data_IF_024623744945
#
_entry.id   IF_024623744945
#
_cell.length_a   1.000
_cell.length_b   1.000
_cell.length_c   1.000
_cell.angle_alpha   90.00
_cell.angle_beta   90.00
_cell.angle_gamma   90.00
#
_symmetry.space_group_name_H-M   'P 1'
#
loop_
_entity.id
_entity.type
_entity.pdbx_description
1 polymer ?
#
# COMPACT_ATOMS: atom_id res chain seq x y z
N UNK A 1 16.52 -31.65 26.21
CA UNK A 1 16.62 -30.40 26.07
C UNK A 1 17.75 -30.09 24.81
N UNK A 2 18.63 -30.36 24.61
CA UNK A 2 19.41 -30.12 23.46
C UNK A 2 18.59 -30.86 22.34
N UNK A 3 17.91 -31.90 22.17
CA UNK A 3 17.13 -32.53 21.12
C UNK A 3 15.90 -31.80 21.01
N UNK A 4 15.20 -31.18 21.40
CA UNK A 4 14.05 -30.33 21.62
C UNK A 4 14.81 -28.90 20.50
N UNK A 5 15.81 -28.45 21.13
CA UNK A 5 16.36 -26.80 20.45
C UNK A 5 16.72 -27.50 19.04
N UNK A 6 17.15 -28.05 18.59
CA UNK A 6 17.16 -28.48 17.28
C UNK A 6 15.99 -28.91 16.23
N UNK A 7 15.58 -29.52 17.00
CA UNK A 7 13.35 -29.23 16.26
C UNK A 7 13.41 -28.47 15.88
N UNK A 8 13.28 -27.67 16.87
CA UNK A 8 12.71 -26.10 16.96
C UNK A 8 13.97 -25.40 15.86
N UNK A 9 15.28 -25.22 15.41
CA UNK A 9 15.55 -24.65 14.99
C UNK A 9 15.58 -24.81 13.67
N UNK A 10 15.17 -26.69 13.39
CA UNK A 10 14.79 -26.97 12.04
C UNK A 10 13.57 -26.36 11.60
N UNK A 11 12.32 -26.93 12.17
CA UNK A 11 11.29 -26.05 12.20
C UNK A 11 11.15 -24.40 11.97
N UNK A 12 12.06 -23.75 12.44
CA UNK A 12 11.96 -22.16 12.38
C UNK A 12 12.64 -22.04 11.15
N UNK A 13 13.52 -22.77 10.67
CA UNK A 13 14.45 -22.79 9.24
C UNK A 13 13.77 -22.84 8.02
N UNK A 14 12.43 -24.04 8.20
CA UNK A 14 11.75 -24.68 7.29
C UNK A 14 10.99 -23.43 7.04
N UNK A 15 9.87 -22.80 8.22
CA UNK A 15 9.26 -21.82 7.97
C UNK A 15 9.68 -20.39 7.12
N UNK A 16 11.18 -20.67 8.23
CA UNK A 16 11.84 -18.83 6.81
C UNK A 16 11.80 -19.43 5.73
N UNK A 17 12.41 -20.19 5.41
CA UNK A 17 12.75 -20.64 3.48
C UNK A 17 11.21 -20.84 2.75
N UNK A 18 9.89 -21.60 3.69
CA UNK A 18 8.81 -21.37 2.95
C UNK A 18 8.10 -19.78 2.74
N UNK A 19 8.32 -19.00 3.55
CA UNK A 19 8.38 -17.81 3.58
C UNK A 19 8.89 -17.05 2.59
N UNK A 20 10.56 -16.78 2.43
CA UNK A 20 11.20 -16.68 1.02
C UNK A 20 10.84 -17.29 -0.02
N UNK A 21 10.39 -18.56 -0.06
CA UNK A 21 10.40 -19.03 -1.15
C UNK A 21 8.38 -18.47 -1.76
N UNK A 22 8.19 -18.63 -0.87
CA UNK A 22 6.69 -17.98 -1.43
C UNK A 22 6.34 -16.22 -1.82
N UNK A 23 7.40 -15.47 -1.06
CA UNK A 23 7.29 -13.96 -1.50
C UNK A 23 8.47 -13.79 -2.53
N UNK A 24 9.10 -14.49 -2.91
CA UNK A 24 10.27 -14.71 -3.90
C UNK A 24 9.49 -15.24 -5.98
N UNK A 25 8.35 -15.84 -4.97
CA UNK A 25 7.26 -16.61 -6.55
C UNK A 25 6.48 -15.30 -6.56
N UNK A 26 5.84 -15.04 -5.61
CA UNK A 26 4.81 -13.95 -5.39
C UNK A 26 5.30 -12.58 -6.42
N UNK A 27 6.81 -12.43 -5.87
CA UNK A 27 7.05 -11.05 -6.47
C UNK A 27 7.41 -11.40 -8.09
N UNK A 28 8.12 -12.78 -8.30
CA UNK A 28 7.90 -13.45 -9.84
C UNK A 28 7.20 -13.33 -10.68
N UNK A 29 6.30 -13.65 -9.95
CA UNK A 29 4.29 -13.51 -10.68
C UNK A 29 4.30 -12.42 -10.77
N UNK A 30 4.24 -11.30 -9.99
CA UNK A 30 3.55 -9.83 -10.16
C UNK A 30 4.82 -9.46 -11.33
N UNK A 31 5.38 -9.74 -11.70
CA UNK A 31 6.66 -8.95 -12.32
C UNK A 31 6.37 -9.71 -13.89
N UNK A 32 6.02 -11.18 -13.79
CA UNK A 32 5.71 -11.87 -14.91
C UNK A 32 4.38 -11.28 -15.69
N UNK A 33 3.54 -10.81 -14.95
CA UNK A 33 2.15 -9.56 -14.96
C UNK A 33 2.26 -8.68 -15.64
N UNK A 34 3.69 -7.98 -15.05
CA UNK A 34 3.85 -6.71 -15.25
C UNK A 34 3.45 -5.76 -16.76
N UNK A 35 3.27 -6.43 -18.02
CA UNK A 35 2.94 -6.47 -19.28
C UNK A 35 1.41 -6.32 -19.10
N UNK A 36 0.84 -6.65 -18.18
CA UNK A 36 -0.75 -7.14 -17.88
C UNK A 36 -1.35 -5.97 -17.19
N UNK A 37 -0.19 -5.69 -16.15
CA UNK A 37 -0.91 -3.98 -15.96
C UNK A 37 -1.60 -2.97 -16.43
N UNK A 38 -2.44 -2.90 -15.98
CA UNK A 38 -3.62 -1.63 -16.38
C UNK A 38 -3.55 -0.81 -15.83
N UNK A 39 -2.88 0.87 -15.96
CA UNK A 39 -3.19 2.03 -15.34
C UNK A 39 -4.70 1.92 -14.67
N UNK A 40 -4.13 1.91 -12.63
CA UNK A 40 -5.75 1.68 -12.54
C UNK A 40 -5.85 3.74 -12.34
N UNK A 41 -6.77 3.94 -13.05
CA UNK A 41 -6.98 5.54 -13.06
C UNK A 41 -8.47 5.63 -11.95
N UNK A 42 -8.67 5.70 -10.81
CA UNK A 42 -9.42 5.15 -10.04
C UNK A 42 -10.01 6.52 -9.76
N UNK A 43 -11.61 7.07 -10.28
CA UNK A 43 -12.39 8.49 -10.15
C UNK A 43 -12.80 8.43 -8.81
N UNK A 44 -13.49 7.82 -7.74
CA UNK A 44 -13.62 7.52 -6.43
C UNK A 44 -13.47 6.62 -5.68
N UNK A 45 -13.16 6.97 -4.44
CA UNK A 45 -12.48 6.30 -2.72
C UNK A 45 -12.91 4.81 -3.08
N UNK A 46 -14.40 4.50 -3.29
CA UNK A 46 -14.25 3.30 -3.11
C UNK A 46 -14.01 2.81 -4.51
N UNK A 47 -13.39 3.11 -5.40
CA UNK A 47 -13.14 2.47 -6.98
C UNK A 47 -11.34 2.19 -6.58
N UNK A 48 -10.72 3.61 -5.90
CA UNK A 48 -9.14 3.14 -5.44
C UNK A 48 -9.24 2.07 -4.53
N UNK A 49 -10.15 2.05 -3.43
CA UNK A 49 -9.90 1.32 -2.14
C UNK A 49 -10.19 -0.39 -2.39
N UNK A 50 -11.12 -0.64 -3.44
CA UNK A 50 -11.05 -2.07 -4.45
C UNK A 50 -10.02 -2.50 -4.82
N UNK A 51 -9.07 -1.31 -5.69
CA UNK A 51 -7.57 -2.29 -5.47
C UNK A 51 -6.81 -2.13 -4.39
N UNK A 52 -6.62 -1.58 -3.63
CA UNK A 52 -6.18 -1.18 -2.37
C UNK A 52 -6.22 -2.87 -2.02
N UNK A 53 -4.96 -3.32 -1.47
CA UNK A 53 -4.83 -4.16 -0.07
C UNK A 53 -3.55 -4.14 0.57
N UNK A 54 -4.16 -4.52 2.13
CA UNK A 54 -3.18 -4.58 3.03
C UNK A 54 -3.18 -3.06 3.70
N UNK A 55 -3.88 -1.90 3.71
CA UNK A 55 -3.19 -0.77 4.10
C UNK A 55 -4.24 0.09 5.39
N UNK A 56 -3.95 1.31 5.83
CA UNK A 56 -4.10 1.84 7.18
C UNK A 56 -4.90 3.21 6.26
N UNK A 57 -5.90 3.97 6.10
CA UNK A 57 -6.22 4.85 6.33
C UNK A 57 -6.44 6.25 7.39
N UNK A 58 -5.95 7.42 6.87
CA UNK A 58 -5.97 8.57 8.00
C UNK A 58 -6.14 9.75 7.70
N UNK A 59 -7.12 10.46 8.18
CA UNK A 59 -7.19 11.72 7.65
C UNK A 59 -5.73 12.98 7.87
N UNK A 60 -5.73 13.12 7.09
CA UNK A 60 -4.39 14.45 6.93
C UNK A 60 -4.30 15.63 6.60
N UNK A 61 -3.74 16.44 7.30
CA UNK A 61 -3.48 18.14 6.39
C UNK A 61 -2.67 18.12 5.54
N UNK A 62 -2.17 18.83 4.37
CA UNK A 62 -1.73 18.69 3.47
C UNK A 62 -0.47 18.86 3.89
N UNK A 63 -0.03 19.77 5.05
CA UNK A 63 1.72 20.17 5.50
C UNK A 63 2.29 18.60 5.83
N UNK A 64 1.31 17.64 6.36
CA UNK A 64 2.05 16.52 6.83
C UNK A 64 1.79 15.76 5.59
N UNK A 65 2.04 15.72 4.61
CA UNK A 65 2.17 14.83 3.30
C UNK A 65 3.38 14.79 2.97
N UNK A 66 3.99 14.05 2.16
CA UNK A 66 5.42 13.71 1.49
C UNK A 66 5.54 14.85 0.57
N UNK A 67 4.26 15.07 -0.39
CA UNK A 67 4.26 15.36 -1.77
C UNK A 67 3.67 16.10 -2.27
N UNK A 68 2.05 16.25 -1.41
CA UNK A 68 0.97 17.27 -1.23
C UNK A 68 0.84 18.57 -0.75
N UNK A 69 2.15 18.73 -0.01
CA UNK A 69 3.04 19.72 0.93
C UNK A 69 2.39 21.30 0.42
N UNK A 70 2.04 21.31 -0.79
CA UNK A 70 1.84 22.58 -1.27
C UNK A 70 -0.21 22.73 -2.09
N UNK A 71 -0.33 21.66 -1.24
CA UNK A 71 -1.96 21.24 -2.05
C UNK A 71 -2.65 22.64 -0.97
N UNK A 72 -4.12 22.97 -1.82
CA UNK A 72 -4.49 23.86 -0.91
C UNK A 72 -6.08 23.29 -0.85
N UNK A 73 -6.58 22.65 0.40
CA UNK A 73 -8.06 22.23 0.55
C UNK A 73 -9.27 23.51 -0.03
N UNK A 74 -10.02 23.06 -0.75
CA UNK A 74 -11.16 23.82 -1.38
C UNK A 74 -12.08 23.51 -0.12
N UNK A 75 -13.11 24.16 0.31
CA UNK A 75 -14.36 24.03 0.88
C UNK A 75 -14.53 22.40 0.35
N UNK A 76 -14.91 21.82 1.80
CA UNK A 76 -15.55 20.29 1.64
C UNK A 76 -14.67 19.40 0.95
N UNK A 77 -13.50 19.81 0.62
CA UNK A 77 -12.23 18.54 0.31
C UNK A 77 -11.35 18.45 1.82
N UNK A 78 -11.12 16.90 1.46
CA UNK A 78 -9.93 16.38 2.71
C UNK A 78 -8.88 15.47 2.22
N UNK A 79 -7.87 15.76 2.46
CA UNK A 79 -6.65 14.58 2.52
C UNK A 79 -6.68 13.83 3.07
N UNK A 80 -6.46 12.36 2.49
CA UNK A 80 -6.49 11.00 3.19
C UNK A 80 -5.25 10.36 2.66
N UNK A 81 -4.34 9.60 4.02
CA UNK A 81 -3.47 8.91 3.37
C UNK A 81 -3.75 7.42 4.02
N UNK A 82 -3.18 7.28 2.46
CA UNK A 82 -3.40 5.68 2.56
C UNK A 82 -1.74 5.21 3.23
N UNK A 83 -1.05 4.24 4.15
CA UNK A 83 -0.09 3.28 4.08
C UNK A 83 -0.24 2.21 3.80
N UNK A 84 0.13 1.82 2.65
CA UNK A 84 -0.02 0.58 1.84
C UNK A 84 1.25 -0.16 2.70
N UNK A 85 1.11 -1.59 3.23
CA UNK A 85 2.09 -2.29 3.96
C UNK A 85 2.26 -1.39 5.24
N UNK A 86 1.65 -0.55 5.55
CA UNK A 86 2.35 0.18 6.96
C UNK A 86 3.16 1.56 6.85
N UNK A 87 4.05 1.38 5.33
CA UNK A 87 4.92 2.18 5.10
C UNK A 87 5.30 2.57 3.93
N UNK A 88 4.10 2.62 2.89
CA UNK A 88 4.41 3.19 1.44
C UNK A 88 3.26 4.30 1.92
N UNK A 89 3.32 5.16 1.84
CA UNK A 89 2.34 6.46 1.65
C UNK A 89 1.50 6.90 0.31
N UNK A 90 0.49 6.42 0.23
CA UNK A 90 -0.31 7.40 -1.06
C UNK A 90 -1.29 8.27 -0.06
N UNK A 91 -0.80 9.85 -0.64
CA UNK A 91 -1.93 10.47 -0.09
C UNK A 91 -2.93 11.25 -1.35
N UNK A 92 -4.15 10.90 -0.93
CA UNK A 92 -5.37 11.27 -1.77
C UNK A 92 -6.16 12.03 -1.60
N UNK A 93 -6.47 13.24 -2.21
CA UNK A 93 -7.39 14.33 -2.13
C UNK A 93 -8.64 13.83 -2.49
N UNK A 94 -10.09 14.22 -1.83
CA UNK A 94 -11.22 13.93 -1.84
C UNK A 94 -11.97 15.18 -1.69
N UNK A 95 -13.10 15.00 -2.80
CA UNK A 95 -13.92 16.00 -2.54
C UNK A 95 -15.57 15.54 -1.69
N UNK A 96 -16.54 16.72 -1.48
CA UNK A 96 -17.35 16.17 -0.01
C UNK A 96 -17.97 14.55 -0.69
N UNK A 97 -18.24 14.65 -1.88
CA UNK A 97 -18.71 13.44 -2.69
C UNK A 97 -18.11 11.92 -2.85
N UNK A 98 -16.79 12.33 -2.35
CA UNK A 98 -15.41 10.91 -2.22
C UNK A 98 -15.00 11.19 -3.77
N UNK A 99 -15.41 12.01 -4.54
CA UNK A 99 -14.36 11.73 -5.82
C UNK A 99 -12.86 12.29 -5.62
N UNK A 100 -12.06 11.60 -6.46
CA UNK A 100 -10.27 12.21 -6.55
C UNK A 100 -10.59 12.74 -7.20
N UNK A 101 -9.49 14.08 -6.78
CA UNK A 101 -9.15 15.22 -6.92
C UNK A 101 -7.95 15.61 -7.60
N UNK A 102 -6.92 14.50 -6.52
CA UNK A 102 -5.24 14.92 -6.60
C UNK A 102 -4.90 13.50 -6.17
N UNK A 103 -3.74 12.90 -6.29
CA UNK A 103 -3.22 11.55 -6.06
C UNK A 103 -1.74 12.00 -5.87
N UNK A 104 -0.72 11.82 -4.76
CA UNK A 104 0.26 12.15 -4.64
C UNK A 104 1.23 10.61 -3.72
N UNK A 105 2.00 10.64 -4.73
CA UNK A 105 2.87 9.48 -3.96
C UNK A 105 4.51 9.03 -4.57
N UNK A 106 5.10 8.43 -4.30
CA UNK A 106 6.29 8.45 -4.55
C UNK A 106 7.16 7.85 -5.52
N UNK A 107 6.07 7.17 -6.37
CA UNK A 107 5.81 6.48 -7.29
C UNK A 107 5.63 6.81 -8.40
N UNK A 108 6.14 8.28 -9.00
CA UNK A 108 5.75 7.99 -10.82
C UNK A 108 6.98 7.74 -11.86
#
# INVERSE_FOLDING_TARGET
MKKMLFVIGISFGLFMTFLIATGFLAYMYAVHLEDQWVPADPKTKAELEAFLHCYSARVIQPKESLWGRGYKLRSGERMVQYLILWSAPLDVVYDAEDNIKATYTSYE
#
